data_IF_156777057744
#
_entry.id   IF_156777057744
#
_cell.length_a   1.000
_cell.length_b   1.000
_cell.length_c   1.000
_cell.angle_alpha   90.00
_cell.angle_beta   90.00
_cell.angle_gamma   90.00
#
_symmetry.space_group_name_H-M   'P 1'
#
loop_
_entity.id
_entity.type
_entity.pdbx_description
1 polymer ?
#
# COMPACT_ATOMS: atom_id res chain seq x y z
N UNK A 1 -28.24 -40.03 -22.14
CA UNK A 1 -29.05 -39.82 -23.36
C UNK A 1 -28.66 -38.74 -23.84
N UNK A 2 -28.27 -39.70 -25.17
CA UNK A 2 -28.42 -39.65 -26.75
C UNK A 2 -27.26 -38.71 -27.42
N UNK A 3 -26.37 -39.28 -27.70
CA UNK A 3 -25.88 -40.18 -28.64
C UNK A 3 -26.38 -38.83 -30.05
N UNK A 4 -25.12 -38.65 -31.18
CA UNK A 4 -25.11 -38.75 -32.47
C UNK A 4 -24.16 -38.24 -33.41
N UNK A 5 -22.94 -38.59 -33.86
CA UNK A 5 -22.60 -39.28 -35.07
C UNK A 5 -23.34 -39.35 -36.32
N UNK A 6 -22.68 -38.47 -37.05
CA UNK A 6 -22.74 -39.13 -38.39
C UNK A 6 -21.56 -39.03 -39.53
N UNK A 7 -20.76 -40.31 -39.48
CA UNK A 7 -20.16 -40.35 -40.62
C UNK A 7 -20.41 -40.53 -41.93
N UNK A 8 -19.78 -40.18 -43.39
CA UNK A 8 -19.99 -41.01 -44.73
C UNK A 8 -19.01 -40.16 -45.42
N UNK A 9 -17.92 -40.55 -45.78
CA UNK A 9 -18.22 -41.24 -46.78
C UNK A 9 -18.02 -40.98 -48.40
N UNK A 10 -16.85 -41.35 -49.11
CA UNK A 10 -16.87 -42.03 -50.37
C UNK A 10 -16.51 -41.61 -51.61
N UNK A 11 -16.41 -41.63 -52.62
CA UNK A 11 -15.24 -42.75 -53.28
C UNK A 11 -15.18 -42.01 -54.85
N UNK A 12 -14.39 -42.23 -55.26
CA UNK A 12 -14.06 -42.62 -56.89
C UNK A 12 -14.16 -42.17 -58.03
N UNK A 13 -13.18 -41.78 -58.74
CA UNK A 13 -13.62 -41.81 -60.39
C UNK A 13 -12.42 -41.65 -61.27
N UNK A 14 -11.17 -42.59 -61.47
CA UNK A 14 -10.51 -43.04 -62.36
C UNK A 14 -11.08 -43.50 -64.08
N UNK A 15 -10.41 -42.56 -64.65
CA UNK A 15 -10.43 -43.05 -66.09
C UNK A 15 -9.36 -41.88 -66.55
N UNK A 16 -7.99 -43.01 -67.53
CA UNK A 16 -8.06 -43.15 -68.51
C UNK A 16 -8.11 -42.55 -69.69
N UNK A 17 -6.55 -42.44 -70.30
CA UNK A 17 -6.42 -41.22 -71.73
C UNK A 17 -5.11 -41.55 -71.99
N UNK A 18 -4.75 -42.60 -72.60
CA UNK A 18 -3.48 -42.28 -72.95
C UNK A 18 -3.14 -41.81 -74.26
N UNK A 19 -2.17 -40.84 -74.87
CA UNK A 19 -1.96 -40.36 -76.36
C UNK A 19 -0.95 -39.83 -76.46
N UNK A 20 -0.37 -40.15 -77.22
CA UNK A 20 0.95 -40.02 -78.53
C UNK A 20 2.50 -38.79 -78.15
N UNK A 21 2.89 -39.85 -78.39
CA UNK A 21 4.37 -39.11 -78.23
C UNK A 21 4.74 -38.77 -79.72
N UNK A 22 5.13 -37.49 -79.41
CA UNK A 22 6.00 -36.43 -80.35
C UNK A 22 7.11 -36.06 -79.93
N UNK A 23 8.15 -36.76 -80.22
CA UNK A 23 9.81 -36.09 -79.96
C UNK A 23 10.37 -35.26 -80.68
N UNK A 24 10.35 -34.16 -79.39
CA UNK A 24 11.39 -32.88 -80.21
C UNK A 24 12.86 -33.19 -79.36
N UNK A 25 13.69 -33.46 -80.21
CA UNK A 25 15.15 -33.41 -79.47
C UNK A 25 15.71 -32.61 -79.25
N UNK A 26 15.56 -31.35 -77.98
CA UNK A 26 16.02 -30.36 -78.00
C UNK A 26 17.12 -30.90 -77.34
N UNK A 27 18.76 -30.59 -77.48
CA UNK A 27 19.44 -30.73 -76.21
C UNK A 27 19.68 -30.10 -75.17
N UNK A 28 19.84 -30.41 -74.49
CA UNK A 28 19.71 -29.82 -72.93
C UNK A 28 20.89 -28.49 -72.80
N UNK A 29 20.24 -27.70 -72.17
CA UNK A 29 20.90 -26.38 -71.55
C UNK A 29 22.33 -26.77 -70.97
N UNK A 30 23.36 -26.05 -71.63
CA UNK A 30 24.91 -26.51 -70.79
C UNK A 30 24.31 -25.56 -69.43
N UNK A 31 24.69 -26.17 -68.02
CA UNK A 31 23.96 -25.77 -66.46
C UNK A 31 25.18 -24.80 -66.19
N UNK A 32 26.32 -24.71 -66.79
CA UNK A 32 27.16 -23.32 -66.86
C UNK A 32 26.75 -22.29 -67.21
N UNK A 33 25.86 -21.67 -68.38
CA UNK A 33 25.70 -20.55 -68.85
C UNK A 33 24.29 -20.47 -67.75
N UNK A 34 23.91 -20.27 -67.15
CA UNK A 34 23.05 -19.67 -66.51
C UNK A 34 22.70 -19.92 -65.06
N UNK A 35 23.91 -19.58 -63.88
CA UNK A 35 24.80 -19.31 -62.99
C UNK A 35 24.30 -17.60 -63.01
N UNK A 36 23.35 -17.14 -62.33
CA UNK A 36 23.76 -15.47 -62.49
C UNK A 36 24.64 -15.18 -61.86
N UNK A 37 25.44 -13.94 -61.99
CA UNK A 37 26.76 -14.17 -61.35
C UNK A 37 26.50 -13.41 -60.12
N UNK A 38 27.59 -14.25 -59.39
CA UNK A 38 27.93 -14.22 -57.97
C UNK A 38 27.47 -12.65 -57.26
N UNK A 39 26.35 -13.19 -56.32
CA UNK A 39 26.33 -11.30 -56.18
C UNK A 39 27.83 -10.90 -54.74
N UNK A 40 28.56 -9.49 -55.98
CA UNK A 40 28.98 -9.21 -55.04
C UNK A 40 28.77 -8.41 -53.97
N UNK A 41 28.68 -9.06 -52.77
CA UNK A 41 28.55 -8.04 -51.48
C UNK A 41 29.31 -6.94 -51.44
N UNK A 42 29.14 -5.57 -52.11
CA UNK A 42 30.23 -4.59 -52.24
C UNK A 42 29.70 -4.42 -50.47
N UNK A 43 30.80 -4.49 -49.76
CA UNK A 43 30.93 -4.12 -47.65
C UNK A 43 30.47 -2.78 -48.02
N UNK A 44 29.40 -2.52 -47.82
CA UNK A 44 28.69 -1.16 -47.63
C UNK A 44 29.70 -0.37 -46.36
N UNK A 45 29.94 0.42 -47.04
CA UNK A 45 30.74 1.94 -46.71
C UNK A 45 30.32 1.53 -44.91
N UNK A 46 30.75 1.65 -43.60
CA UNK A 46 30.00 1.42 -42.01
C UNK A 46 28.99 3.13 -42.01
N UNK A 47 27.49 2.41 -42.22
CA UNK A 47 26.48 4.04 -41.85
C UNK A 47 26.75 4.71 -40.69
N UNK A 48 27.78 4.26 -39.79
CA UNK A 48 27.87 4.91 -38.27
C UNK A 48 28.87 5.59 -38.44
N UNK A 49 29.81 5.45 -39.41
CA UNK A 49 31.33 6.09 -40.00
C UNK A 49 31.09 7.19 -40.84
N UNK A 50 30.88 8.87 -40.43
CA UNK A 50 30.82 10.04 -40.94
C UNK A 50 32.22 10.64 -41.35
N UNK A 51 32.75 10.78 -42.50
CA UNK A 51 33.63 11.43 -42.57
C UNK A 51 33.78 13.07 -42.66
N UNK A 52 34.37 13.81 -42.03
CA UNK A 52 34.26 15.59 -42.17
C UNK A 52 35.59 16.12 -42.34
N UNK A 53 35.61 16.71 -43.69
CA UNK A 53 36.96 17.64 -44.14
C UNK A 53 37.66 18.70 -42.83
N UNK A 54 36.71 19.27 -41.89
CA UNK A 54 36.76 19.86 -41.19
C UNK A 54 36.31 19.45 -39.50
N UNK A 55 37.49 18.60 -38.84
CA UNK A 55 36.89 17.95 -37.82
C UNK A 55 37.12 19.25 -36.46
N UNK A 56 37.68 20.07 -36.55
CA UNK A 56 37.92 20.94 -35.28
C UNK A 56 36.89 22.03 -35.45
N UNK A 57 36.01 22.04 -36.20
CA UNK A 57 34.61 22.58 -35.77
C UNK A 57 33.76 22.04 -35.25
N UNK A 58 33.90 20.56 -34.72
CA UNK A 58 33.36 19.62 -33.78
C UNK A 58 34.07 19.32 -32.22
N UNK A 59 34.11 20.54 -31.49
CA UNK A 59 34.40 20.55 -30.62
C UNK A 59 33.94 19.19 -29.20
N UNK A 60 35.01 18.04 -29.17
CA UNK A 60 34.89 17.28 -28.02
C UNK A 60 35.09 17.69 -26.49
N UNK A 61 34.14 17.08 -25.73
CA UNK A 61 33.87 17.24 -24.71
C UNK A 61 34.01 15.21 -24.12
N UNK A 62 34.98 15.20 -22.78
CA UNK A 62 35.36 14.16 -22.09
C UNK A 62 34.09 13.82 -21.74
N UNK A 63 33.11 12.46 -21.56
CA UNK A 63 31.72 12.25 -20.43
C UNK A 63 32.53 11.90 -19.60
N UNK A 64 31.66 12.54 -18.47
CA UNK A 64 31.98 12.45 -16.78
C UNK A 64 31.21 11.85 -16.23
N UNK A 65 32.23 10.97 -14.95
CA UNK A 65 31.67 10.46 -13.91
C UNK A 65 30.45 11.16 -13.07
N UNK A 66 29.19 10.43 -12.66
CA UNK A 66 28.27 11.14 -12.70
C UNK A 66 27.68 10.24 -11.50
N UNK A 67 27.45 10.43 -9.91
CA UNK A 67 27.32 9.85 -9.10
C UNK A 67 25.55 9.67 -8.89
N UNK A 68 25.16 8.58 -9.18
CA UNK A 68 23.26 8.47 -8.92
C UNK A 68 22.85 7.75 -8.04
N UNK A 69 22.19 7.78 -7.36
CA UNK A 69 21.63 7.22 -6.54
C UNK A 69 20.57 6.60 -6.86
N UNK A 70 20.20 5.24 -7.45
CA UNK A 70 19.28 4.66 -7.89
C UNK A 70 17.97 5.11 -7.48
N UNK A 71 16.78 4.99 -7.80
CA UNK A 71 15.70 5.29 -7.51
C UNK A 71 14.23 4.66 -7.81
N UNK A 72 13.45 4.33 -7.02
CA UNK A 72 12.32 3.40 -7.53
C UNK A 72 10.93 4.27 -7.00
N UNK A 73 10.01 4.90 -8.04
CA UNK A 73 9.03 5.34 -8.03
C UNK A 73 7.72 3.94 -7.97
N UNK A 74 7.00 4.12 -6.94
CA UNK A 74 5.89 3.52 -6.65
C UNK A 74 4.85 4.26 -6.16
N UNK A 75 3.68 3.34 -6.46
CA UNK A 75 2.23 4.40 -6.16
C UNK A 75 1.81 3.69 -4.84
N UNK A 76 1.24 4.03 -4.34
CA UNK A 76 0.58 3.63 -2.61
C UNK A 76 -0.79 4.70 -1.92
N UNK A 77 -1.52 4.04 -1.05
CA UNK A 77 -2.32 5.02 -0.53
C UNK A 77 -2.12 4.97 0.77
N UNK A 78 -2.79 6.32 1.63
CA UNK A 78 -2.51 6.83 2.74
C UNK A 78 -3.45 6.02 3.19
N UNK A 79 -2.85 5.32 4.22
CA UNK A 79 -3.37 4.93 5.27
C UNK A 79 -3.17 5.20 7.11
N UNK A 80 -4.37 5.00 7.87
CA UNK A 80 -4.12 4.73 9.47
C UNK A 80 -2.73 4.30 10.06
N UNK A 81 -2.38 4.95 11.11
CA UNK A 81 -1.38 3.83 11.63
C UNK A 81 -2.18 2.87 12.47
N UNK A 82 -2.09 1.38 12.33
CA UNK A 82 -2.83 0.75 13.00
C UNK A 82 -2.08 0.86 14.27
N UNK A 83 -0.98 1.37 15.07
CA UNK A 83 -0.65 1.29 16.43
C UNK A 83 -1.81 2.56 17.01
N UNK A 84 -1.68 3.31 16.31
CA UNK A 84 -2.56 5.06 16.87
C UNK A 84 -3.62 4.34 16.63
N UNK A 85 -4.50 3.30 16.30
CA UNK A 85 -5.61 3.38 15.98
C UNK A 85 -6.60 2.36 17.33
N UNK A 86 -7.59 3.12 17.91
CA UNK A 86 -8.14 2.61 18.83
C UNK A 86 -9.53 2.27 18.69
N UNK A 87 -10.05 0.78 18.57
CA UNK A 87 -11.50 0.69 18.79
C UNK A 87 -12.56 1.04 19.65
N UNK A 88 -13.60 1.76 19.45
CA UNK A 88 -14.53 1.99 20.44
C UNK A 88 -15.88 0.87 20.54
N UNK A 89 -16.24 0.19 21.39
CA UNK A 89 -16.69 -0.93 21.48
C UNK A 89 -18.25 -0.37 22.78
N UNK A 90 -18.96 -0.28 22.72
CA UNK A 90 -20.21 -0.54 23.55
C UNK A 90 -20.02 -1.53 24.36
N UNK A 91 -19.86 -1.10 25.86
CA UNK A 91 -19.45 -2.05 26.77
C UNK A 91 -21.21 -2.86 27.30
N UNK A 92 -22.23 -2.64 27.06
CA UNK A 92 -23.38 -2.97 26.98
C UNK A 92 -24.14 -3.26 26.05
N UNK A 93 -24.57 -4.62 26.04
CA UNK A 93 -25.65 -4.22 24.37
C UNK A 93 -26.84 -4.00 24.97
N UNK A 94 -27.39 -3.55 23.65
CA UNK A 94 -28.57 -2.78 23.46
C UNK A 94 -29.07 -1.94 22.39
N UNK A 95 -29.79 -0.90 22.15
CA UNK A 95 -30.22 -0.32 21.04
C UNK A 95 -29.88 1.45 21.13
N UNK A 96 -28.85 1.43 19.87
CA UNK A 96 -28.21 2.87 20.01
C UNK A 96 -29.59 3.75 19.60
N UNK A 97 -29.90 4.57 21.10
CA UNK A 97 -30.71 5.44 21.10
C UNK A 97 -30.14 7.16 19.96
N UNK A 98 -29.14 7.45 20.67
CA UNK A 98 -28.34 8.78 19.88
C UNK A 98 -26.80 8.43 19.59
N UNK A 99 -26.44 9.23 17.99
CA UNK A 99 -24.91 9.16 17.95
C UNK A 99 -24.56 10.88 18.09
N UNK A 100 -23.46 11.29 18.61
CA UNK A 100 -23.46 12.46 18.84
C UNK A 100 -22.16 13.30 18.14
N UNK A 101 -21.42 12.00 17.17
CA UNK A 101 -20.26 12.35 16.40
C UNK A 101 -20.19 11.60 15.13
N UNK A 102 -19.63 11.92 14.30
CA UNK A 102 -19.37 11.66 12.90
C UNK A 102 -18.07 10.98 12.26
N UNK A 103 -18.27 10.45 11.38
CA UNK A 103 -17.15 10.21 10.67
C UNK A 103 -15.96 11.24 10.30
N UNK A 104 -14.99 11.48 10.38
CA UNK A 104 -14.31 12.93 9.96
C UNK A 104 -14.22 13.88 11.30
N UNK A 105 -14.96 13.97 12.31
CA UNK A 105 -15.10 14.38 13.36
C UNK A 105 -13.66 14.19 14.57
N UNK A 106 -13.12 15.64 14.83
CA UNK A 106 -12.17 15.09 16.02
C UNK A 106 -12.62 15.08 17.34
N UNK A 107 -12.43 14.49 17.76
CA UNK A 107 -13.26 14.23 19.43
C UNK A 107 -11.98 14.17 20.21
N UNK A 108 -12.63 14.60 21.07
CA UNK A 108 -11.28 14.62 22.82
C UNK A 108 -11.91 13.67 23.47
N UNK A 109 -10.46 12.85 24.21
CA UNK A 109 -10.46 11.92 25.20
C UNK A 109 -11.61 12.40 26.08
N UNK A 110 -12.43 11.05 26.55
CA UNK A 110 -14.23 11.14 27.40
C UNK A 110 -15.10 12.51 26.83
N UNK A 111 -15.15 12.64 25.38
CA UNK A 111 -16.07 13.10 24.64
C UNK A 111 -17.09 12.22 24.47
N UNK A 112 -18.72 12.07 24.79
CA UNK A 112 -19.77 11.76 24.46
C UNK A 112 -19.48 11.13 23.05
N UNK A 113 -19.91 10.11 22.54
CA UNK A 113 -19.79 9.45 21.55
C UNK A 113 -21.34 9.10 21.35
N UNK A 114 -22.32 8.18 21.57
CA UNK A 114 -23.45 7.91 21.53
C UNK A 114 -23.69 7.14 22.72
N UNK A 115 -25.43 7.24 23.07
CA UNK A 115 -26.39 6.77 24.18
C UNK A 115 -26.90 5.48 23.61
N UNK A 116 -26.67 4.91 24.39
CA UNK A 116 -26.76 3.22 24.20
C UNK A 116 -27.90 2.84 25.28
N UNK A 117 -29.47 2.62 25.32
CA UNK A 117 -30.48 2.06 25.66
C UNK A 117 -30.04 0.46 26.12
N UNK A 118 -29.79 -0.33 27.50
CA UNK A 118 -29.21 -1.27 27.27
C UNK A 118 -30.89 -1.97 28.60
N UNK A 119 -30.90 -3.25 28.21
CA UNK A 119 -31.84 -4.20 29.08
C UNK A 119 -30.50 -4.81 30.00
N UNK A 120 -29.16 -4.77 29.91
CA UNK A 120 -28.41 -5.38 30.54
C UNK A 120 -28.01 -4.44 32.46
N UNK A 121 -28.29 -3.18 31.86
CA UNK A 121 -28.29 -2.20 33.00
C UNK A 121 -29.43 -2.35 33.82
N UNK A 122 -30.93 -2.36 33.33
CA UNK A 122 -31.92 -2.66 34.20
C UNK A 122 -31.83 -3.92 35.01
N UNK A 123 -31.58 -4.77 34.43
CA UNK A 123 -31.23 -5.98 34.85
C UNK A 123 -30.09 -5.98 36.22
N UNK A 124 -29.03 -5.34 35.89
CA UNK A 124 -27.92 -4.96 36.97
C UNK A 124 -28.31 -4.32 38.36
N UNK A 125 -29.40 -3.25 37.73
CA UNK A 125 -30.24 -2.27 38.72
C UNK A 125 -30.94 -2.90 39.28
N UNK A 126 -31.89 -3.59 39.25
CA UNK A 126 -32.97 -4.83 39.88
C UNK A 126 -32.06 -5.79 40.36
N UNK A 127 -30.70 -6.09 40.46
CA UNK A 127 -29.93 -6.98 41.54
C UNK A 127 -29.25 -6.15 42.04
N UNK A 128 -29.20 -5.03 42.11
CA UNK A 128 -28.42 -4.37 43.03
C UNK A 128 -29.41 -3.94 44.26
N UNK A 129 -31.00 -3.38 43.69
CA UNK A 129 -32.19 -3.30 44.18
C UNK A 129 -32.04 -4.29 45.35
N UNK A 130 -32.24 -5.57 44.77
CA UNK A 130 -32.52 -6.82 45.86
C UNK A 130 -31.18 -6.98 46.50
N UNK A 131 -30.03 -6.59 46.43
CA UNK A 131 -28.72 -6.67 47.07
C UNK A 131 -28.55 -5.82 48.11
N UNK A 132 -29.18 -4.78 48.18
CA UNK A 132 -29.68 -3.56 48.88
C UNK A 132 -30.57 -4.17 50.10
N UNK A 133 -31.89 -4.44 49.64
CA UNK A 133 -32.91 -5.08 50.18
C UNK A 133 -32.70 -6.47 51.52
N UNK A 134 -31.69 -7.21 50.72
CA UNK A 134 -30.92 -8.36 51.55
C UNK A 134 -30.06 -7.99 52.41
N UNK A 135 -29.01 -7.24 52.23
CA UNK A 135 -27.99 -6.76 53.67
C UNK A 135 -28.83 -6.17 54.55
N UNK A 136 -30.04 -4.84 54.07
CA UNK A 136 -30.33 -4.47 55.20
C UNK A 136 -31.42 -5.29 55.69
N UNK A 137 -32.06 -6.45 55.38
CA UNK A 137 -32.54 -7.49 56.16
C UNK A 137 -31.52 -8.51 57.03
N UNK A 138 -30.52 -8.61 56.59
CA UNK A 138 -29.38 -9.33 57.44
C UNK A 138 -28.60 -8.79 58.31
N UNK A 139 -28.56 -7.67 58.02
CA UNK A 139 -28.28 -6.31 59.72
C UNK A 139 -28.65 -6.66 60.31
N UNK A 140 -30.63 -6.30 60.07
CA UNK A 140 -31.41 -6.00 61.41
C UNK A 140 -31.29 -7.45 62.22
N UNK A 141 -31.73 -8.46 61.23
CA UNK A 141 -31.20 -10.06 62.02
C UNK A 141 -30.08 -10.06 62.71
N UNK A 142 -28.90 -9.69 62.64
CA UNK A 142 -27.63 -9.73 62.99
C UNK A 142 -27.54 -8.65 64.38
N UNK A 143 -28.28 -7.71 64.68
CA UNK A 143 -28.82 -7.35 65.40
C UNK A 143 -29.45 -7.47 66.57
N UNK A 144 -30.30 -8.00 65.72
CA UNK A 144 -31.94 -8.84 67.10
C UNK A 144 -30.79 -10.03 67.57
N UNK A 145 -30.46 -10.91 66.89
CA UNK A 145 -29.51 -11.37 67.08
C UNK A 145 -28.69 -11.45 68.38
N UNK A 146 -27.58 -10.04 68.37
CA UNK A 146 -26.61 -9.65 69.00
C UNK A 146 -27.53 -9.47 70.14
N UNK A 147 -28.66 -8.63 70.15
CA UNK A 147 -29.30 -7.59 71.70
C UNK A 147 -30.01 -9.51 72.02
N UNK A 148 -30.40 -10.41 71.87
CA UNK A 148 -30.56 -11.28 72.39
C UNK A 148 -29.63 -12.60 72.95
N UNK A 149 -28.41 -12.37 72.24
CA UNK A 149 -27.52 -12.73 73.06
C UNK A 149 -26.77 -12.20 74.32
N UNK A 150 -26.51 -11.16 74.16
CA UNK A 150 -26.26 -10.65 75.10
C UNK A 150 -27.62 -10.81 76.31
N UNK A 151 -28.73 -10.38 76.36
CA UNK A 151 -29.77 -10.86 77.26
C UNK A 151 -29.92 -12.29 77.71
N UNK A 152 -28.93 -13.38 77.30
CA UNK A 152 -28.71 -14.74 77.37
C UNK A 152 -30.15 -15.44 77.06
N UNK A 153 -30.41 -15.28 76.07
CA UNK A 153 -31.65 -15.96 75.34
C UNK A 153 -31.51 -16.66 73.88
N UNK A 154 -30.15 -16.40 73.73
CA UNK A 154 -29.66 -17.39 72.33
C UNK A 154 -28.05 -17.85 72.56
N UNK A 155 -28.19 -18.82 71.92
CA UNK A 155 -26.71 -19.12 71.63
C UNK A 155 -25.54 -18.70 71.19
N UNK A 156 -24.48 -18.57 71.31
CA UNK A 156 -23.14 -17.74 70.42
C UNK A 156 -23.10 -18.28 69.36
N UNK A 157 -23.98 -19.44 68.61
CA UNK A 157 -23.67 -19.89 67.17
C UNK A 157 -24.54 -19.55 66.79
N UNK A 158 -25.62 -18.92 66.92
CA UNK A 158 -26.76 -18.17 65.97
C UNK A 158 -26.22 -16.61 65.99
N UNK A 159 -25.56 -16.22 66.99
CA UNK A 159 -24.93 -14.79 66.76
C UNK A 159 -23.87 -14.95 65.16
N UNK A 160 -23.08 -16.38 65.11
CA UNK A 160 -22.66 -16.63 64.22
C UNK A 160 -22.53 -16.72 62.99
N UNK A 161 -24.29 -17.22 63.28
CA UNK A 161 -24.61 -18.19 61.75
C UNK A 161 -25.24 -16.40 61.19
N UNK A 162 -25.62 -15.21 62.04
CA UNK A 162 -26.33 -14.04 61.18
C UNK A 162 -25.36 -13.29 60.88
N UNK A 163 -24.37 -13.30 61.18
CA UNK A 163 -22.84 -12.48 60.86
C UNK A 163 -22.73 -13.25 59.91
N UNK A 164 -22.56 -14.68 59.59
CA UNK A 164 -22.08 -14.86 57.91
C UNK A 164 -23.38 -14.60 57.42
N UNK A 165 -24.56 -14.40 57.71
CA UNK A 165 -25.37 -14.25 56.82
C UNK A 165 -25.35 -12.85 55.66
N UNK A 166 -24.99 -11.79 57.38
CA UNK A 166 -25.06 -10.00 56.89
C UNK A 166 -23.15 -10.27 56.08
N UNK A 167 -22.33 -10.86 56.14
CA UNK A 167 -21.27 -10.74 55.72
C UNK A 167 -21.13 -11.07 54.07
N UNK A 168 -21.97 -12.42 53.54
CA UNK A 168 -22.36 -12.79 52.59
C UNK A 168 -23.45 -11.84 51.41
N UNK A 169 -24.65 -11.18 52.26
CA UNK A 169 -25.68 -10.22 52.35
C UNK A 169 -24.56 -9.04 51.29
N UNK A 170 -23.82 -8.51 52.08
CA UNK A 170 -22.90 -7.34 52.20
C UNK A 170 -21.76 -7.55 50.88
N UNK A 171 -21.55 -9.00 51.04
CA UNK A 171 -20.50 -9.00 49.88
C UNK A 171 -21.14 -9.10 48.66
N UNK A 172 -22.23 -9.84 48.26
CA UNK A 172 -23.43 -9.70 46.91
C UNK A 172 -23.98 -7.85 46.77
N UNK A 173 -23.97 -7.25 47.93
CA UNK A 173 -24.31 -5.66 47.38
C UNK A 173 -22.89 -5.13 47.07
N UNK A 174 -22.04 -5.38 47.36
CA UNK A 174 -20.33 -4.58 47.13
C UNK A 174 -20.28 -5.38 45.08
N UNK A 175 -20.97 -6.53 45.03
CA UNK A 175 -20.42 -7.03 44.11
C UNK A 175 -21.82 -6.46 43.24
N UNK A 176 -22.65 -6.04 43.24
CA UNK A 176 -23.46 -5.41 42.37
C UNK A 176 -23.51 -3.86 42.49
N UNK A 177 -22.81 -3.40 43.52
CA UNK A 177 -22.26 -1.62 42.98
C UNK A 177 -21.27 -1.99 41.99
N UNK A 178 -20.17 -2.66 42.57
CA UNK A 178 -19.34 -3.15 41.22
C UNK A 178 -19.65 -3.01 39.86
N UNK A 179 -20.58 -3.93 39.54
CA UNK A 179 -21.31 -4.35 38.23
C UNK A 179 -21.88 -3.01 37.35
N UNK A 180 -22.34 -2.08 38.49
CA UNK A 180 -23.18 -0.46 38.02
C UNK A 180 -21.79 0.24 37.89
N UNK A 181 -20.90 -0.24 38.60
CA UNK A 181 -19.77 0.94 37.85
C UNK A 181 -19.13 0.72 36.85
N UNK A 182 -18.71 -0.63 36.83
CA UNK A 182 -18.39 -1.22 35.49
C UNK A 182 -19.07 -0.92 34.05
N UNK A 183 -20.05 -0.59 33.97
CA UNK A 183 -21.30 -0.06 33.30
C UNK A 183 -21.87 1.30 33.11
N UNK A 184 -20.94 2.35 34.23
CA UNK A 184 -20.78 3.34 34.03
C UNK A 184 -22.05 4.24 34.60
N UNK A 185 -22.92 3.24 35.42
CA UNK A 185 -24.44 3.85 35.87
C UNK A 185 -24.06 4.25 36.77
N UNK A 186 -24.86 5.10 37.25
CA UNK A 186 -25.36 6.00 38.98
C UNK A 186 -26.01 4.99 39.46
N UNK A 187 -25.84 4.62 40.56
CA UNK A 187 -26.80 3.64 41.62
C UNK A 187 -27.68 4.69 42.30
N UNK A 188 -27.93 5.85 41.84
CA UNK A 188 -28.55 7.03 42.79
C UNK A 188 -29.72 7.71 41.82
N UNK A 189 -28.85 7.74 40.33
CA UNK A 189 -29.86 7.72 39.29
C UNK A 189 -29.72 7.15 38.00
N UNK A 190 -30.41 5.77 37.96
CA UNK A 190 -30.51 4.77 37.57
C UNK A 190 -31.39 5.56 35.79
N UNK A 191 -30.44 5.73 35.09
CA UNK A 191 -30.37 5.71 33.66
C UNK A 191 -30.58 4.59 33.28
N UNK A 192 -31.77 3.84 32.50
CA UNK A 192 -31.73 3.21 30.97
C UNK A 192 -30.74 3.25 29.99
N UNK A 193 -29.62 3.70 30.08
CA UNK A 193 -28.60 4.69 28.79
C UNK A 193 -27.42 4.65 29.44
N UNK A 194 -26.77 4.08 28.79
CA UNK A 194 -25.22 3.51 28.87
C UNK A 194 -24.66 5.13 27.87
N UNK A 195 -23.90 5.76 28.33
CA UNK A 195 -23.23 6.94 27.50
C UNK A 195 -21.49 6.06 27.63
N UNK A 196 -21.53 6.15 25.93
CA UNK A 196 -20.18 5.34 25.31
C UNK A 196 -19.03 6.86 25.35
N UNK A 197 -18.24 7.07 25.98
CA UNK A 197 -17.05 7.81 25.47
C UNK A 197 -15.96 7.59 25.21
N UNK A 198 -15.37 8.57 24.28
CA UNK A 198 -14.12 8.50 23.21
C UNK A 198 -12.69 7.97 24.40
N UNK A 199 -11.93 6.97 24.35
CA UNK A 199 -11.21 6.41 25.32
C UNK A 199 -9.88 7.39 24.88
N UNK A 200 -9.62 8.28 24.03
CA UNK A 200 -8.72 8.91 22.83
C UNK A 200 -9.07 10.03 22.23
N UNK A 201 -7.91 11.02 22.51
CA UNK A 201 -8.14 11.98 21.61
C UNK A 201 -7.75 12.13 20.26
N UNK A 202 -8.50 11.88 19.37
CA UNK A 202 -8.15 11.57 17.68
C UNK A 202 -9.34 12.26 16.49
N UNK A 203 -9.01 11.56 15.31
CA UNK A 203 -10.23 11.61 14.30
C UNK A 203 -10.79 10.34 14.25
N UNK A 204 -12.40 10.26 13.93
CA UNK A 204 -13.14 9.06 13.77
C UNK A 204 -13.00 8.95 12.17
N UNK A 205 -12.30 7.83 11.94
CA UNK A 205 -12.17 7.13 10.46
C UNK A 205 -13.37 6.11 10.38
N UNK A 206 -13.80 5.59 11.38
CA UNK A 206 -15.03 4.55 11.08
C UNK A 206 -15.77 4.77 11.68
N UNK A 207 -16.66 4.57 11.00
CA UNK A 207 -18.19 4.80 12.02
C UNK A 207 -19.69 3.65 11.80
N UNK A 208 -19.59 2.32 12.56
CA UNK A 208 -19.98 1.00 11.79
C UNK A 208 -21.43 1.11 13.01
N UNK A 209 -22.41 2.48 13.46
CA UNK A 209 -23.07 2.40 14.19
C UNK A 209 -24.47 3.64 13.82
N UNK A 210 -25.36 3.43 13.60
CA UNK A 210 -26.62 4.61 12.92
C UNK A 210 -27.84 4.96 14.61
N UNK A 211 -28.59 5.81 14.68
CA UNK A 211 -29.60 5.57 15.36
C UNK A 211 -30.37 4.54 14.72
N UNK A 212 -31.04 3.56 16.04
CA UNK A 212 -31.50 2.96 16.36
C UNK A 212 -30.66 1.67 15.95
N UNK A 213 -29.62 1.82 15.56
CA UNK A 213 -29.12 0.33 15.16
C UNK A 213 -28.88 -0.39 16.64
N UNK A 214 -28.54 -1.67 16.27
CA UNK A 214 -28.05 -2.64 17.95
C UNK A 214 -26.45 -2.16 17.75
N UNK A 215 -26.01 -2.20 19.09
CA UNK A 215 -24.92 -2.03 20.03
C UNK A 215 -24.55 -2.84 21.24
N UNK A 216 -23.19 -3.35 20.84
CA UNK A 216 -22.65 -4.50 22.62
C UNK A 216 -22.17 -5.66 21.51
N UNK A 217 -21.54 -6.34 22.60
CA UNK A 217 -20.13 -7.06 22.44
C UNK A 217 -20.77 -8.58 21.56
N UNK A 218 -22.40 -8.65 21.54
CA UNK A 218 -22.80 -9.65 20.92
C UNK A 218 -23.69 -9.84 19.67
N UNK A 219 -23.27 -8.91 18.92
CA UNK A 219 -23.92 -8.76 17.63
C UNK A 219 -22.84 -9.02 16.63
N UNK A 220 -22.95 -10.38 15.73
CA UNK A 220 -22.43 -10.43 14.70
C UNK A 220 -20.95 -9.92 14.12
N UNK A 221 -20.00 -10.03 14.41
CA UNK A 221 -18.63 -9.81 13.79
C UNK A 221 -18.13 -8.20 14.05
N UNK A 222 -19.42 -7.06 14.08
CA UNK A 222 -18.98 -6.02 14.27
C UNK A 222 -18.60 -5.13 15.66
N UNK A 223 -17.86 -5.31 15.97
CA UNK A 223 -16.99 -5.49 17.72
C UNK A 223 -16.95 -3.39 17.25
N UNK A 224 -16.37 -3.12 16.52
CA UNK A 224 -16.20 -1.19 16.77
C UNK A 224 -17.46 -0.54 16.35
N UNK A 225 -17.96 0.46 17.52
CA UNK A 225 -18.83 1.00 17.31
C UNK A 225 -18.20 2.47 16.00
N UNK A 226 -17.15 2.50 16.62
CA UNK A 226 -16.40 3.89 16.10
C UNK A 226 -14.75 3.77 15.89
N UNK A 227 -14.12 4.07 15.04
CA UNK A 227 -12.70 3.71 15.55
C UNK A 227 -12.08 5.38 15.32
N UNK A 228 -11.17 5.23 16.21
CA UNK A 228 -10.09 6.67 16.22
C UNK A 228 -9.23 6.34 16.13
N UNK A 229 -8.36 6.94 15.36
CA UNK A 229 -7.02 7.43 14.76
C UNK A 229 -6.15 8.43 15.58
N UNK A 230 -5.42 8.83 15.61
CA UNK A 230 -4.04 9.71 15.66
C UNK A 230 -3.80 10.03 14.25
N UNK A 231 -3.76 10.74 13.86
CA UNK A 231 -3.41 11.13 11.97
C UNK A 231 -1.99 12.08 11.98
N UNK A 232 -1.39 12.40 13.24
CA UNK A 232 -0.22 13.34 13.15
C UNK A 232 0.70 12.42 12.34
N UNK A 233 0.45 11.41 12.45
CA UNK A 233 1.39 10.19 11.80
C UNK A 233 0.49 9.57 10.65
N UNK A 234 1.07 9.25 9.74
CA UNK A 234 0.03 8.58 8.52
C UNK A 234 1.46 7.47 7.92
N UNK A 235 0.93 6.19 7.47
CA UNK A 235 1.30 5.20 6.50
C UNK A 235 1.09 5.31 4.92
N UNK A 236 2.06 5.31 4.36
CA UNK A 236 1.97 5.27 3.03
C UNK A 236 2.20 3.48 2.66
N UNK A 237 1.03 2.73 2.22
CA UNK A 237 1.08 1.61 1.62
C UNK A 237 1.15 1.52 0.37
N UNK A 238 2.36 1.18 -0.10
CA UNK A 238 2.89 1.17 -1.34
C UNK A 238 2.99 -0.10 -1.57
N UNK A 239 2.44 -0.43 -3.34
CA UNK A 239 2.84 -1.42 -4.03
C UNK A 239 4.12 -1.76 -4.61
N UNK A 240 5.24 -2.86 -4.03
CA UNK A 240 6.27 -3.00 -5.05
C UNK A 240 6.27 -4.30 -5.60
N UNK A 241 6.77 -4.17 -6.78
CA UNK A 241 6.78 -5.36 -7.64
C UNK A 241 7.90 -6.65 -7.45
N UNK A 242 8.01 -7.39 -7.29
CA UNK A 242 9.30 -8.54 -7.10
C UNK A 242 10.45 -8.38 -7.80
N UNK A 243 10.47 -7.67 -8.43
CA UNK A 243 11.90 -7.06 -9.55
C UNK A 243 12.48 -6.14 -9.12
N UNK A 244 12.07 -5.23 -8.35
CA UNK A 244 12.18 -4.19 -7.50
C UNK A 244 12.18 -4.02 -6.25
N UNK A 245 12.06 -5.29 -5.51
CA UNK A 245 11.91 -5.94 -4.11
C UNK A 245 13.68 -6.00 -3.59
N UNK A 246 14.57 -6.27 -4.30
CA UNK A 246 16.15 -6.09 -3.81
C UNK A 246 16.14 -4.86 -3.82
N UNK A 247 16.26 -3.80 -4.39
CA UNK A 247 16.24 -2.07 -4.19
C UNK A 247 15.89 -1.88 -3.34
N UNK A 248 14.90 -2.37 -2.40
CA UNK A 248 14.19 -1.62 -1.02
C UNK A 248 14.39 -2.34 -0.09
N UNK A 249 14.97 -1.82 1.51
CA UNK A 249 15.54 -1.40 2.32
C UNK A 249 14.77 -0.83 3.50
N UNK A 250 14.81 -1.35 4.66
CA UNK A 250 14.08 -0.78 5.71
C UNK A 250 14.95 0.22 5.88
N UNK A 251 14.45 1.12 6.47
CA UNK A 251 14.85 2.92 6.93
C UNK A 251 15.44 3.69 5.34
N UNK A 252 15.63 3.53 4.26
CA UNK A 252 15.58 4.08 3.33
C UNK A 252 14.19 5.17 3.13
N UNK A 253 15.09 6.25 2.96
CA UNK A 253 14.24 7.95 2.67
C UNK A 253 13.32 7.49 1.23
N UNK A 254 12.38 8.25 1.49
CA UNK A 254 11.13 7.92 0.65
C UNK A 254 10.71 9.63 0.15
N UNK A 255 10.39 10.14 -0.98
CA UNK A 255 10.21 11.06 -1.26
C UNK A 255 8.53 10.99 -1.87
N UNK A 256 7.99 11.03 -0.82
CA UNK A 256 6.50 11.41 -1.12
C UNK A 256 5.50 12.72 -1.69
N UNK A 257 5.26 12.04 -2.71
CA UNK A 257 4.06 13.56 -3.70
C UNK A 257 2.74 12.69 -3.20
N UNK A 258 1.75 13.80 -2.74
CA UNK A 258 0.01 13.39 -3.00
C UNK A 258 -0.32 13.84 -4.18
N UNK A 259 -1.00 13.00 -4.69
CA UNK A 259 -2.20 13.38 -6.71
C UNK A 259 -2.62 14.61 -6.06
N UNK A 260 -3.60 15.17 -4.79
CA UNK A 260 -4.04 16.44 -4.44
C UNK A 260 -2.85 17.47 -4.17
N UNK A 261 -1.96 17.39 -4.26
CA UNK A 261 -1.26 18.55 -3.43
C UNK A 261 0.75 17.84 -4.22
N UNK A 262 1.02 18.38 -5.88
CA UNK A 262 1.74 17.59 -7.04
C UNK A 262 2.96 18.62 -6.25
N UNK A 263 3.14 19.84 -5.83
CA UNK A 263 4.03 20.86 -5.77
C UNK A 263 4.44 20.31 -4.28
N UNK A 264 4.11 19.88 -3.47
CA UNK A 264 4.45 19.56 -2.12
C UNK A 264 5.22 18.27 -1.94
N UNK A 265 6.09 18.27 -1.34
CA UNK A 265 7.04 16.75 -1.19
C UNK A 265 7.20 16.83 -0.05
N UNK A 266 7.04 15.61 0.69
CA UNK A 266 6.72 15.14 2.02
C UNK A 266 7.97 14.04 2.02
N UNK A 267 8.92 13.89 2.92
CA UNK A 267 9.43 12.76 3.30
C UNK A 267 9.28 11.91 4.60
N UNK A 268 9.50 10.54 3.86
CA UNK A 268 9.12 9.23 4.86
C UNK A 268 10.40 8.34 5.09
N UNK A 269 10.32 7.55 5.81
CA UNK A 269 10.81 6.18 5.87
C UNK A 269 10.71 4.95 5.75
N UNK A 270 10.92 4.18 4.83
CA UNK A 270 10.65 2.88 4.61
C UNK A 270 10.56 1.85 6.23
N UNK A 271 9.37 2.05 6.76
CA UNK A 271 9.23 0.98 8.25
C UNK A 271 9.22 -0.68 8.21
N UNK A 272 8.30 -1.08 6.88
CA UNK A 272 8.18 -2.25 7.21
C UNK A 272 8.25 -2.71 5.32
N UNK A 273 8.70 -4.37 5.32
CA UNK A 273 8.63 -4.72 4.27
C UNK A 273 7.80 -5.95 4.18
N UNK A 274 6.51 -6.00 3.48
CA UNK A 274 6.00 -7.32 3.95
C UNK A 274 6.13 -8.43 3.35
N UNK A 275 6.19 -9.49 4.02
CA UNK A 275 6.86 -10.77 3.67
C UNK A 275 5.71 -11.71 2.46
N UNK A 276 4.85 -11.31 2.20
CA UNK A 276 3.74 -11.89 1.45
C UNK A 276 3.52 -10.95 0.16
N UNK A 277 4.00 -11.65 -0.50
CA UNK A 277 3.43 -11.22 -1.73
C UNK A 277 2.07 -11.32 -2.37
N UNK A 278 0.99 -10.31 -2.91
CA UNK A 278 0.07 -10.50 -3.45
C UNK A 278 0.25 -11.71 -4.77
N UNK A 279 -0.21 -12.48 -4.67
CA UNK A 279 -0.67 -13.84 -5.81
C UNK A 279 -0.80 -13.44 -7.47
N UNK A 280 -1.68 -12.20 -7.13
CA UNK A 280 -2.60 -11.51 -8.70
C UNK A 280 -1.86 -10.99 -9.05
N UNK A 281 -1.16 -9.76 -8.40
CA UNK A 281 -0.14 -8.57 -8.83
C UNK A 281 1.16 -8.53 -8.62
N UNK A 282 1.86 -9.53 -7.82
CA UNK A 282 2.88 -9.59 -7.56
C UNK A 282 3.90 -8.62 -6.88
N UNK A 283 3.28 -8.22 -6.15
CA UNK A 283 3.59 -6.88 -5.36
C UNK A 283 3.63 -7.49 -3.60
N UNK A 284 4.88 -7.02 -3.08
CA UNK A 284 4.91 -6.94 -1.63
C UNK A 284 4.04 -5.36 -1.30
N UNK A 285 3.94 -5.30 0.04
CA UNK A 285 3.27 -4.03 0.62
C UNK A 285 4.45 -3.57 1.68
N UNK A 286 4.97 -2.31 0.70
CA UNK A 286 5.77 -1.88 1.43
C UNK A 286 5.29 -0.78 2.18
N UNK A 287 5.08 -0.38 3.59
CA UNK A 287 4.99 0.70 4.35
C UNK A 287 5.87 1.55 4.96
N UNK A 288 6.02 2.87 3.89
CA UNK A 288 6.51 4.46 4.22
C UNK A 288 5.88 4.84 5.55
N UNK A 289 6.45 5.33 6.64
CA UNK A 289 6.10 6.28 7.84
C UNK A 289 6.25 7.99 7.45
N UNK A 290 5.19 8.49 7.30
CA UNK A 290 5.32 10.10 7.07
C UNK A 290 4.67 10.87 8.41
N UNK A 291 5.32 11.81 8.74
CA UNK A 291 4.71 13.10 9.34
C UNK A 291 3.75 13.69 8.65
N UNK A 292 2.47 14.09 9.75
CA UNK A 292 1.28 14.45 8.84
C UNK A 292 1.18 15.73 9.57
N UNK A 293 1.73 16.67 9.25
CA UNK A 293 1.42 18.19 9.74
C UNK A 293 0.07 18.58 9.39
N UNK A 294 -0.75 19.43 10.28
CA UNK A 294 -1.97 19.99 10.05
C UNK A 294 -3.09 18.59 9.15
N UNK A 295 -2.50 17.50 9.50
CA UNK A 295 -4.04 16.45 8.92
C UNK A 295 -4.01 16.75 7.34
N UNK A 296 -2.51 17.19 6.78
CA UNK A 296 -2.56 17.32 4.96
C UNK A 296 -3.25 16.01 4.58
N UNK A 297 -2.63 15.24 4.79
CA UNK A 297 -2.87 13.63 4.33
C UNK A 297 -4.17 13.35 5.22
N UNK A 298 -5.38 12.72 4.01
CA UNK A 298 -6.20 12.28 4.63
C UNK A 298 -6.19 10.89 4.35
N UNK A 299 -6.76 9.60 4.66
CA UNK A 299 -6.67 8.18 4.67
C UNK A 299 -7.62 8.04 3.39
N UNK A 300 -6.58 7.36 2.45
CA UNK A 300 -7.84 6.93 1.31
C UNK A 300 -7.27 7.52 0.24
N UNK A 301 -6.14 8.88 0.09
CA UNK A 301 -5.46 9.40 -0.92
C UNK A 301 -4.68 8.48 -1.70
N UNK A 302 -4.25 8.83 -2.73
CA UNK A 302 -2.99 8.12 -3.53
C UNK A 302 -2.24 9.22 -3.41
N UNK A 303 -0.71 8.45 -3.05
CA UNK A 303 0.82 9.06 -3.42
C UNK A 303 1.54 8.56 -4.17
N UNK A 304 2.44 9.19 -4.88
CA UNK A 304 3.78 8.43 -5.15
C UNK A 304 4.69 8.59 -4.64
N UNK A 305 5.47 7.41 -3.64
CA UNK A 305 6.95 7.51 -3.57
C UNK A 305 7.99 7.47 -4.48
N UNK A 306 9.08 7.82 -4.22
CA UNK A 306 10.20 8.19 -4.61
C UNK A 306 11.01 7.44 -3.90
N UNK A 307 11.30 6.01 -3.73
CA UNK A 307 12.21 5.57 -2.74
C UNK A 307 13.51 5.50 -3.08
N UNK A 308 14.51 6.67 -2.67
CA UNK A 308 15.81 6.41 -2.73
C UNK A 308 17.17 5.24 -2.25
N UNK A 309 17.67 4.29 -3.57
CA UNK A 309 18.66 3.19 -2.90
C UNK A 309 20.06 3.92 -1.83
N UNK A 310 20.45 2.67 -1.50
CA UNK A 310 21.62 3.28 -0.84
C UNK A 310 22.96 2.94 -1.74
N UNK A 311 23.02 2.46 -2.99
CA UNK A 311 24.67 2.18 -3.55
C UNK A 311 24.25 3.72 -4.36
N UNK A 312 25.19 4.46 -4.22
CA UNK A 312 26.26 5.05 -5.63
C UNK A 312 26.09 4.07 -6.57
N UNK A 313 25.56 4.51 -8.06
CA UNK A 313 25.65 3.51 -9.02
C UNK A 313 26.47 4.94 -10.20
N UNK A 314 27.59 4.82 -10.14
CA UNK A 314 28.47 6.00 -11.46
C UNK A 314 28.09 5.69 -13.01
N UNK A 315 27.03 6.55 -12.97
CA UNK A 315 26.60 6.53 -14.09
C UNK A 315 27.65 7.64 -15.03
N UNK A 316 27.68 7.97 -16.59
CA UNK A 316 28.13 8.83 -17.15
C UNK A 316 27.33 9.66 -17.88
N UNK A 317 27.95 10.91 -17.46
CA UNK A 317 26.86 12.48 -18.15
C UNK A 317 27.62 13.17 -18.90
N UNK A 318 26.86 13.44 -20.41
CA UNK A 318 27.46 14.09 -20.90
C UNK A 318 26.36 15.13 -21.59
N UNK A 319 27.04 16.54 -21.96
CA UNK A 319 25.95 18.01 -22.52
C UNK A 319 24.49 17.56 -23.04
N UNK A 320 23.65 18.05 -22.91
CA UNK A 320 22.54 17.54 -23.59
C UNK A 320 22.74 17.73 -25.05
N UNK A 321 22.92 18.38 -25.66
CA UNK A 321 23.70 18.74 -27.09
C UNK A 321 24.52 17.93 -27.46
N UNK A 322 25.04 16.75 -27.10
CA UNK A 322 25.76 15.95 -27.40
C UNK A 322 25.07 14.61 -27.77
N UNK A 323 23.82 14.20 -26.95
CA UNK A 323 22.86 12.91 -27.16
C UNK A 323 22.37 13.33 -28.41
N UNK A 324 22.03 12.64 -29.77
CA UNK A 324 21.45 12.37 -30.49
C UNK A 324 20.28 11.76 -30.36
N UNK A 325 18.89 12.04 -30.46
CA UNK A 325 17.71 10.90 -30.66
C UNK A 325 16.88 10.99 -31.70
N UNK A 326 17.58 9.86 -32.72
CA UNK A 326 16.88 9.45 -33.94
C UNK A 326 16.21 8.05 -34.01
N UNK A 327 15.12 7.84 -34.39
CA UNK A 327 14.24 6.42 -35.05
C UNK A 327 14.25 6.25 -33.49
N UNK A 328 13.49 6.43 -32.30
CA UNK A 328 13.76 5.86 -31.13
C UNK A 328 14.76 5.21 -30.28
N UNK A 329 16.02 5.83 -30.49
CA UNK A 329 17.25 5.07 -30.64
C UNK A 329 17.91 6.67 -29.89
N UNK A 330 19.18 6.59 -28.71
CA UNK A 330 20.25 7.95 -28.59
C UNK A 330 21.31 7.27 -29.08
N UNK A 331 22.00 8.52 -29.58
CA UNK A 331 22.94 8.41 -30.15
C UNK A 331 23.89 9.27 -30.03
N UNK A 332 25.43 8.97 -30.01
CA UNK A 332 26.35 9.94 -29.56
C UNK A 332 27.93 9.71 -30.79
N UNK A 333 28.49 10.81 -30.98
CA UNK A 333 29.19 10.51 -31.89
C UNK A 333 30.74 10.74 -31.40
N UNK A 334 31.76 9.71 -31.19
CA UNK A 334 32.55 9.37 -30.55
C UNK A 334 34.00 10.04 -31.97
N UNK A 335 34.83 10.10 -31.61
CA UNK A 335 36.36 10.45 -32.40
C UNK A 335 36.62 8.74 -32.94
N UNK A 336 37.31 8.79 -34.20
CA UNK A 336 37.59 7.23 -34.93
C UNK A 336 38.95 7.20 -35.48
N UNK A 337 39.66 8.19 -35.50
CA UNK A 337 40.80 8.79 -35.87
C UNK A 337 40.69 9.68 -37.75
N UNK A 338 41.70 9.84 -38.02
CA UNK A 338 41.54 10.48 -39.78
C UNK A 338 40.33 11.20 -40.19
N UNK A 339 39.67 11.88 -39.37
CA UNK A 339 38.83 13.34 -39.91
C UNK A 339 37.43 12.69 -39.52
N UNK A 340 37.63 11.53 -38.69
CA UNK A 340 36.00 10.22 -38.79
C UNK A 340 35.57 10.30 -37.35
N UNK A 341 34.22 10.78 -37.23
CA UNK A 341 33.36 10.27 -36.18
C UNK A 341 32.60 8.92 -36.41
N UNK A 342 32.11 7.84 -35.39
CA UNK A 342 32.02 7.06 -35.15
C UNK A 342 30.82 6.95 -34.86
N UNK A 343 29.24 7.19 -34.92
CA UNK A 343 27.93 6.99 -34.47
C UNK A 343 27.78 5.90 -33.25
N UNK A 344 27.77 5.74 -32.24
CA UNK A 344 27.54 4.66 -31.08
C UNK A 344 26.07 4.55 -30.75
N UNK A 345 25.22 3.69 -30.32
CA UNK A 345 24.15 3.47 -29.80
C UNK A 345 24.46 3.77 -28.38
N UNK A 346 23.57 4.85 -27.85
CA UNK A 346 23.53 4.29 -26.47
C UNK A 346 22.52 4.79 -25.36
N UNK A 347 22.04 4.67 -24.36
CA UNK A 347 20.90 4.33 -23.19
C UNK A 347 20.89 5.76 -22.68
N UNK A 348 20.32 6.77 -23.08
CA UNK A 348 19.79 8.01 -22.23
C UNK A 348 19.14 7.66 -21.02
N UNK A 349 19.68 8.40 -20.22
CA UNK A 349 18.85 8.41 -18.67
C UNK A 349 18.29 9.48 -18.29
N UNK A 350 18.19 10.33 -17.01
CA UNK A 350 17.41 11.50 -16.64
C UNK A 350 18.43 12.53 -17.27
N UNK A 351 17.80 13.92 -17.42
CA UNK A 351 17.74 15.10 -17.83
C UNK A 351 18.38 15.82 -16.14
N UNK A 352 19.53 16.15 -16.34
CA UNK A 352 20.36 16.95 -15.30
C UNK A 352 20.65 17.74 -14.96
N UNK A 353 20.50 18.70 -14.23
CA UNK A 353 21.20 20.15 -13.90
C UNK A 353 22.33 20.68 -14.48
N UNK A 354 22.30 21.78 -15.34
CA UNK A 354 23.04 22.52 -15.82
C UNK A 354 23.59 21.92 -17.26
N UNK A 355 22.03 21.41 -18.03
CA UNK A 355 22.14 21.34 -19.13
C UNK A 355 22.40 19.90 -19.47
N UNK A 356 22.75 19.03 -18.66
CA UNK A 356 23.55 17.86 -18.43
C UNK A 356 22.69 16.44 -18.73
N UNK A 357 22.96 15.54 -19.80
CA UNK A 357 22.03 14.01 -19.84
C UNK A 357 22.66 13.23 -19.29
N UNK A 358 22.58 12.07 -18.53
CA UNK A 358 22.90 10.75 -17.51
C UNK A 358 22.86 9.97 -19.18
N UNK A 359 23.87 9.14 -18.90
CA UNK A 359 23.94 8.28 -19.87
C UNK A 359 24.16 6.92 -19.13
N UNK A 360 23.16 5.56 -19.38
CA UNK A 360 23.52 4.34 -18.59
C UNK A 360 24.14 3.58 -18.66
N UNK A 361 24.20 3.25 -20.64
CA UNK A 361 25.10 2.33 -21.18
C UNK A 361 25.41 2.67 -22.62
N UNK A 362 26.61 2.03 -23.36
CA UNK A 362 27.18 2.52 -24.44
C UNK A 362 28.38 3.35 -24.59
N UNK A 363 29.11 4.39 -23.64
CA UNK A 363 29.69 4.76 -23.58
C UNK A 363 30.61 4.89 -21.82
N UNK A 364 32.10 4.70 -22.04
CA UNK A 364 32.51 5.09 -20.88
C UNK A 364 32.98 6.26 -19.87
N UNK A 365 33.15 6.21 -19.04
CA UNK A 365 33.93 7.71 -18.06
C UNK A 365 35.14 8.43 -18.62
N UNK A 366 35.30 9.08 -19.16
CA UNK A 366 36.57 9.56 -20.05
C UNK A 366 36.20 9.58 -21.86
N UNK A 367 35.78 9.18 -22.51
CA UNK A 367 35.60 8.79 -23.59
C UNK A 367 34.88 10.30 -24.35
N UNK A 368 35.71 10.33 -25.12
CA UNK A 368 35.32 11.82 -25.97
C UNK A 368 34.19 11.67 -26.72
N UNK A 369 33.23 12.79 -26.42
CA UNK A 369 32.19 12.51 -27.24
C UNK A 369 32.06 14.14 -28.14
N UNK A 370 31.21 14.46 -29.31
CA UNK A 370 31.14 15.56 -29.80
C UNK A 370 30.11 16.49 -29.53
N UNK A 371 30.32 17.23 -28.71
CA UNK A 371 29.84 18.55 -27.86
C UNK A 371 28.47 18.80 -28.33
N UNK A 372 28.64 19.11 -29.59
CA UNK A 372 27.02 19.93 -30.62
C UNK A 372 26.59 18.16 -32.02
N UNK A 373 26.17 17.63 -31.41
CA UNK A 373 26.05 16.40 -32.49
C UNK A 373 24.90 16.73 -33.71
N UNK A 374 24.09 17.44 -33.94
CA UNK A 374 22.91 18.46 -34.41
C UNK A 374 23.91 18.81 -35.59
N UNK A 375 24.81 19.97 -35.37
CA UNK A 375 25.84 20.39 -36.22
C UNK A 375 26.62 19.50 -36.79
N UNK A 376 26.99 18.35 -36.45
CA UNK A 376 27.49 17.24 -37.05
C UNK A 376 26.48 16.25 -38.08
N UNK A 377 24.97 16.22 -37.17
CA UNK A 377 24.26 15.17 -37.84
C UNK A 377 23.85 16.28 -39.87
N UNK A 378 23.59 17.27 -39.02
CA UNK A 378 23.28 18.72 -40.47
C UNK A 378 24.62 18.44 -41.55
N UNK A 379 25.65 18.03 -40.78
CA UNK A 379 26.78 18.25 -42.31
C UNK A 379 27.41 16.24 -42.70
N UNK A 380 26.69 15.32 -42.56
CA UNK A 380 26.87 14.45 -42.82
C UNK A 380 25.41 14.32 -43.75
N UNK A 381 24.40 14.66 -42.98
CA UNK A 381 23.44 14.33 -44.09
C UNK A 381 23.28 15.21 -45.82
N UNK A 382 23.91 16.51 -45.70
CA UNK A 382 24.76 17.34 -46.57
C UNK A 382 25.61 16.14 -47.70
#
# INVERSE_FOLDING_TARGET
MSSMSFTRSVTILVCFGAYLLAGCSSKPPDPKKEVPPAAVVETDTDVNLVHVDHPDQFPLVAAASYAATSTIQVTGSVNADISRTIPVISIASGRVVEVHARIGDYVKKGQLLMDVQSTDVSGAFGTYLKAVNDEQLAKVQLDRARLLYDKGAIPKSQVEIAQNAEDNAKAALLASEEQLRVLGVDKDHPAATVKVYSPASGYIIAQNVTAAAAAGVTYAGSANAFTIADLSHVWIICDVYENNLPMVHLGQKADIRLTAYPDRVLTGVVSDIGAVLDPQIRTAKVRIQVDNPNTLMRIGMFATATIHGKALETHVQIPASALLHLHDRDWVYVPAGDNKFRRLPVRGGNSLPGNMQEVLSGIDVGQQVVSNVLALQNTADQ
#
